data_IF_672450338560
#
_entry.id   IF_672450338560
#
_cell.length_a   1.000
_cell.length_b   1.000
_cell.length_c   1.000
_cell.angle_alpha   90.00
_cell.angle_beta   90.00
_cell.angle_gamma   90.00
#
_symmetry.space_group_name_H-M   'P 1'
#
loop_
_entity.id
_entity.type
_entity.pdbx_description
1 polymer ?
#
# COMPACT_ATOMS: atom_id res chain seq x y z
N UNK A 1 -2.04 6.37 -4.29
CA UNK A 1 -1.15 5.53 -5.69
C UNK A 1 -1.19 6.31 -6.29
N UNK A 2 0.32 6.54 -6.53
CA UNK A 2 0.65 7.89 -7.49
C UNK A 2 1.55 6.56 -9.09
N UNK A 3 0.82 7.14 -10.15
CA UNK A 3 1.73 6.59 -11.36
C UNK A 3 2.28 7.34 -11.86
N UNK A 4 2.97 6.94 -12.87
CA UNK A 4 4.09 8.11 -13.69
C UNK A 4 3.39 7.88 -15.31
N UNK A 5 2.90 8.90 -15.58
CA UNK A 5 2.92 8.69 -17.35
C UNK A 5 4.38 8.81 -18.07
N UNK A 6 4.04 7.60 -18.86
CA UNK A 6 4.33 7.27 -19.90
C UNK A 6 5.39 8.06 -21.10
N UNK A 7 4.27 9.00 -21.37
CA UNK A 7 4.06 9.88 -22.17
C UNK A 7 4.93 11.54 -21.59
N UNK A 8 4.36 11.91 -20.86
CA UNK A 8 4.35 13.63 -19.96
C UNK A 8 4.94 13.56 -18.78
N UNK A 9 5.81 12.14 -18.37
CA UNK A 9 6.43 11.80 -17.25
C UNK A 9 5.63 12.54 -16.14
N UNK A 10 4.55 12.73 -15.88
CA UNK A 10 4.25 13.47 -14.92
C UNK A 10 3.46 12.21 -14.01
N UNK A 11 3.60 12.56 -12.48
CA UNK A 11 3.47 11.73 -11.62
C UNK A 11 1.78 12.13 -11.35
N UNK A 12 1.42 10.99 -11.42
CA UNK A 12 -0.38 11.35 -11.26
C UNK A 12 -1.08 10.25 -10.18
N UNK A 13 -2.26 10.88 -10.04
CA UNK A 13 -2.74 9.72 -8.84
C UNK A 13 -3.57 8.92 -9.72
N UNK A 14 -3.33 7.68 -9.41
CA UNK A 14 -3.60 6.15 -10.33
C UNK A 14 -5.50 6.03 -11.02
N UNK A 15 -5.47 6.66 -12.13
CA UNK A 15 -6.79 6.41 -12.73
C UNK A 15 -6.48 5.51 -14.06
N UNK A 16 -7.79 5.50 -14.74
CA UNK A 16 -7.47 4.97 -16.18
C UNK A 16 -6.48 5.71 -17.11
N UNK A 17 -6.61 6.93 -17.07
CA UNK A 17 -5.65 8.25 -17.69
C UNK A 17 -5.19 9.38 -17.41
N UNK A 18 -4.18 9.77 -17.80
CA UNK A 18 -3.08 10.53 -17.47
C UNK A 18 -3.79 12.05 -17.34
N UNK A 19 -4.01 12.79 -16.22
CA UNK A 19 -4.75 13.55 -16.00
C UNK A 19 -4.06 15.19 -17.21
N UNK A 20 -2.95 14.97 -17.07
CA UNK A 20 -2.24 16.29 -18.07
C UNK A 20 -2.28 16.10 -19.67
N UNK A 21 -2.04 14.40 -20.21
CA UNK A 21 -2.08 13.91 -21.52
C UNK A 21 -2.96 13.67 -22.02
N UNK A 22 -3.75 12.80 -21.18
CA UNK A 22 -5.20 12.01 -21.44
C UNK A 22 -5.30 10.96 -21.94
N UNK A 23 -3.00 10.66 -22.22
CA UNK A 23 -3.28 8.91 -22.52
C UNK A 23 -3.29 7.75 -21.70
N UNK A 24 -4.01 6.74 -22.15
CA UNK A 24 -4.37 5.65 -21.43
C UNK A 24 -3.46 4.69 -20.90
N UNK A 25 -3.27 4.66 -19.70
CA UNK A 25 -2.34 3.38 -18.85
C UNK A 25 -2.65 2.18 -19.48
N UNK A 26 -1.67 1.57 -19.65
CA UNK A 26 -1.77 -0.08 -19.94
C UNK A 26 -2.24 -0.81 -18.70
N UNK A 27 -2.94 -1.69 -18.73
CA UNK A 27 -2.74 -2.84 -18.19
C UNK A 27 -1.45 -3.23 -17.59
N UNK A 28 -0.15 -3.28 -17.96
CA UNK A 28 1.07 -3.75 -17.29
C UNK A 28 1.52 -2.60 -16.34
N UNK A 29 1.28 -0.90 -16.66
CA UNK A 29 1.74 -0.24 -15.70
C UNK A 29 0.76 0.10 -15.07
N UNK A 30 -0.53 -0.44 -14.88
CA UNK A 30 -1.06 -0.49 -13.37
C UNK A 30 -1.19 -1.65 -12.99
N UNK A 31 -0.77 -2.96 -13.29
CA UNK A 31 -0.19 -3.76 -12.53
C UNK A 31 1.11 -3.55 -11.67
N UNK A 32 2.20 -3.33 -12.43
CA UNK A 32 3.39 -2.98 -11.97
C UNK A 32 3.49 -1.47 -10.55
N UNK A 33 2.15 -1.02 -11.25
CA UNK A 33 1.92 0.19 -9.88
C UNK A 33 1.78 -0.37 -8.75
N UNK A 34 0.32 -1.54 -8.50
CA UNK A 34 -0.70 -2.15 -7.70
C UNK A 34 0.40 -3.08 -6.94
N UNK A 35 1.04 -3.71 -7.59
CA UNK A 35 2.52 -4.83 -6.94
C UNK A 35 3.36 -3.83 -6.26
N UNK A 36 4.11 -2.97 -6.85
CA UNK A 36 4.25 -1.78 -5.86
C UNK A 36 4.58 -1.22 -4.67
N UNK A 37 2.77 -1.17 -5.20
CA UNK A 37 2.17 -0.78 -3.95
C UNK A 37 1.75 -1.52 -2.45
N UNK A 38 1.43 -2.68 -3.30
CA UNK A 38 1.37 -4.08 -2.62
C UNK A 38 2.55 -4.49 -1.69
N UNK A 39 3.51 -4.45 -2.10
CA UNK A 39 5.08 -4.94 -1.31
C UNK A 39 5.35 -3.71 -0.62
N UNK A 40 5.22 -2.25 -1.16
CA UNK A 40 5.08 -1.06 0.40
C UNK A 40 4.14 -1.35 1.28
N UNK A 41 3.06 -1.48 1.29
CA UNK A 41 1.73 -1.73 1.89
C UNK A 41 2.54 -2.95 3.35
N UNK A 42 2.72 -4.17 2.37
CA UNK A 42 3.13 -5.85 2.90
C UNK A 42 4.46 -5.12 4.41
N UNK A 43 5.62 -4.86 3.72
CA UNK A 43 6.63 -4.30 4.51
C UNK A 43 5.88 -3.66 5.74
N UNK A 44 4.37 -2.24 5.42
CA UNK A 44 4.32 -1.94 6.63
C UNK A 44 3.72 -2.88 7.72
N UNK A 45 2.44 -3.38 7.00
CA UNK A 45 1.80 -4.45 7.95
C UNK A 45 2.93 -5.54 8.88
N UNK A 46 4.02 -5.56 8.20
CA UNK A 46 4.89 -5.86 8.76
C UNK A 46 5.74 -5.65 9.66
N UNK A 47 6.22 -4.32 9.57
CA UNK A 47 7.12 -3.54 10.50
C UNK A 47 6.16 -3.65 11.97
N UNK A 48 6.78 -3.28 13.10
CA UNK A 48 6.43 -2.93 14.50
C UNK A 48 6.16 -1.54 14.36
N UNK A 49 6.34 -1.21 13.32
CA UNK A 49 5.82 0.42 13.77
C UNK A 49 4.49 0.89 14.01
N UNK A 50 4.77 1.74 15.01
CA UNK A 50 3.56 2.41 16.14
C UNK A 50 3.08 3.61 15.86
N UNK A 51 1.79 4.31 15.51
CA UNK A 51 1.81 5.64 15.04
C UNK A 51 1.04 6.03 15.79
N UNK A 52 1.49 7.40 16.45
CA UNK A 52 0.53 8.13 17.65
C UNK A 52 -0.75 8.86 16.42
N UNK A 53 -2.08 8.15 17.66
CA UNK A 53 -3.22 8.41 17.26
C UNK A 53 -3.81 10.15 17.32
N UNK A 54 -2.95 10.34 17.64
CA UNK A 54 -2.75 12.26 17.74
C UNK A 54 -1.82 13.33 16.79
N UNK A 55 -0.75 12.76 16.99
CA UNK A 55 0.31 13.43 16.25
C UNK A 55 0.88 12.46 14.90
N UNK A 56 0.65 11.61 14.45
CA UNK A 56 0.76 10.52 13.81
C UNK A 56 2.39 10.67 13.83
N UNK A 57 3.15 11.00 14.54
CA UNK A 57 4.98 10.60 14.83
C UNK A 57 4.67 8.63 14.63
N UNK A 58 5.69 8.56 14.32
CA UNK A 58 6.35 7.01 14.45
C UNK A 58 7.07 6.78 15.53
N UNK A 59 6.63 5.53 16.51
CA UNK A 59 7.42 5.42 17.48
C UNK A 59 8.29 3.48 17.21
N UNK A 60 9.48 3.70 16.47
CA UNK A 60 10.13 3.57 15.46
C UNK A 60 10.98 2.20 16.24
N UNK A 61 11.27 2.78 17.79
CA UNK A 61 12.00 1.88 19.09
C UNK A 61 11.30 1.67 19.31
N UNK A 62 9.94 1.50 19.31
CA UNK A 62 8.87 0.50 20.14
C UNK A 62 9.20 0.73 21.77
N UNK A 63 9.67 2.05 22.12
CA UNK A 63 10.31 1.98 23.47
C UNK A 63 9.50 2.72 24.95
N UNK A 64 8.29 3.08 24.23
CA UNK A 64 7.11 3.65 25.03
C UNK A 64 5.53 3.49 24.15
N UNK A 65 4.95 3.68 25.34
CA UNK A 65 3.58 3.03 25.17
C UNK A 65 2.79 4.44 24.34
N UNK A 66 3.21 6.05 25.07
CA UNK A 66 2.88 7.02 24.91
C UNK A 66 3.51 8.28 24.32
N UNK A 67 3.52 8.68 23.32
CA UNK A 67 3.84 9.67 22.80
C UNK A 67 3.91 11.00 23.76
N UNK A 68 5.12 12.10 22.95
CA UNK A 68 5.04 13.20 23.50
C UNK A 68 4.10 14.09 23.65
N UNK A 69 3.07 13.90 22.66
CA UNK A 69 2.08 14.66 22.84
C UNK A 69 0.82 14.73 23.89
N UNK A 70 1.14 13.52 24.48
CA UNK A 70 -0.46 12.85 25.03
C UNK A 70 -1.05 12.16 24.58
N UNK A 71 -0.53 11.50 23.49
CA UNK A 71 -1.46 10.49 22.40
C UNK A 71 -0.57 8.93 22.69
N UNK A 72 -1.47 8.03 22.14
CA UNK A 72 -1.05 6.57 22.39
C UNK A 72 -0.22 6.11 20.93
N UNK A 73 0.60 5.43 20.81
CA UNK A 73 0.89 4.93 19.80
C UNK A 73 0.26 3.59 19.69
N UNK A 74 -0.36 3.06 18.22
CA UNK A 74 -1.77 2.66 18.07
C UNK A 74 -0.46 1.42 16.75
N UNK A 75 -0.61 0.28 16.57
CA UNK A 75 -0.39 -0.27 15.45
C UNK A 75 -1.64 0.09 14.03
N UNK A 76 -1.26 0.37 12.99
CA UNK A 76 -1.74 0.63 12.01
C UNK A 76 -1.79 -0.13 11.17
N UNK A 77 -3.17 -1.23 10.74
CA UNK A 77 -3.54 -2.14 9.82
C UNK A 77 -3.48 -1.71 8.33
N UNK A 78 -3.00 -2.02 7.47
CA UNK A 78 -2.89 -2.51 6.49
C UNK A 78 -3.91 -3.10 5.56
N UNK A 79 -4.25 -4.04 6.06
CA UNK A 79 -5.01 -5.67 5.60
C UNK A 79 -6.46 -4.80 4.65
N UNK A 80 -6.71 -4.52 4.90
CA UNK A 80 -7.86 -3.74 4.03
C UNK A 80 -7.12 -2.91 2.63
N UNK A 81 -5.98 -2.22 2.85
CA UNK A 81 -5.76 -1.82 1.69
C UNK A 81 -5.01 -2.75 1.15
N UNK A 82 -4.69 -4.00 1.70
CA UNK A 82 -3.28 -5.01 0.95
C UNK A 82 -4.77 -6.01 0.00
N UNK A 83 -5.87 -5.83 0.35
CA UNK A 83 -6.78 -6.88 -0.02
C UNK A 83 -7.51 -5.67 -1.62
N UNK A 84 -7.78 -4.48 -0.63
CA UNK A 84 -8.33 -3.90 -2.36
C UNK A 84 -7.04 -4.06 -2.99
N UNK A 85 -5.65 -3.99 -2.97
CA UNK A 85 -4.73 -3.99 -3.99
C UNK A 85 -4.74 -4.92 -5.01
N UNK A 86 -5.45 -6.36 -4.54
CA UNK A 86 -5.37 -7.39 -5.18
C UNK A 86 -6.87 -7.33 -5.99
N UNK A 87 -7.76 -6.59 -5.64
CA UNK A 87 -9.08 -6.93 -6.58
C UNK A 87 -8.77 -5.77 -7.63
N UNK A 88 -7.39 -4.77 -7.42
CA UNK A 88 -7.14 -4.43 -8.89
C UNK A 88 -6.59 -4.19 -9.78
N UNK A 89 -5.77 -5.80 -9.33
CA UNK A 89 -4.85 -6.35 -10.12
C UNK A 89 -5.81 -7.85 -11.58
N UNK A 90 -5.05 -7.16 -12.71
CA UNK A 90 -6.04 -7.73 -14.04
C UNK A 90 -4.89 -9.08 -14.08
N UNK A 91 -3.91 -9.93 -13.24
CA UNK A 91 -3.32 -10.52 -14.08
C UNK A 91 -3.17 -11.71 -12.72
N UNK A 92 -4.00 -12.84 -13.31
CA UNK A 92 -4.42 -13.95 -12.40
C UNK A 92 -2.78 -14.58 -11.57
N UNK A 93 -2.04 -14.54 -11.99
CA UNK A 93 -0.41 -14.90 -11.54
C UNK A 93 -0.12 -14.08 -10.43
N UNK A 94 -0.10 -13.09 -10.57
CA UNK A 94 0.22 -11.99 -9.40
C UNK A 94 -1.31 -11.72 -8.64
N UNK A 95 -2.44 -11.47 -8.74
CA UNK A 95 -3.30 -12.08 -7.70
C UNK A 95 -3.27 -13.08 -6.99
N UNK A 96 -2.61 -14.65 -7.73
CA UNK A 96 -2.68 -15.49 -6.95
C UNK A 96 -1.19 -15.22 -5.65
N UNK A 97 0.02 -14.76 -6.62
CA UNK A 97 1.20 -15.26 -5.43
C UNK A 97 0.98 -13.72 -4.61
N UNK A 98 0.04 -12.77 -4.81
CA UNK A 98 -0.28 -11.78 -3.54
C UNK A 98 -1.51 -12.40 -2.50
N UNK A 99 -2.60 -12.96 -2.80
CA UNK A 99 -3.27 -14.07 -2.25
C UNK A 99 -2.00 -14.80 -0.99
N UNK A 100 -1.23 -15.32 -1.64
CA UNK A 100 -0.47 -16.94 -1.30
C UNK A 100 0.09 -15.85 0.20
N UNK A 101 0.57 -14.78 -0.19
CA UNK A 101 1.36 -14.01 0.82
C UNK A 101 0.37 -13.57 1.87
N UNK A 102 -0.51 -12.91 1.42
CA UNK A 102 -1.40 -12.72 2.70
C UNK A 102 -2.23 -14.15 3.05
N UNK A 103 -1.98 -15.24 3.00
CA UNK A 103 -2.39 -16.45 3.85
C UNK A 103 -1.39 -16.91 4.71
N UNK A 104 0.24 -16.83 4.08
CA UNK A 104 1.23 -16.67 4.88
C UNK A 104 1.63 -16.12 5.61
N UNK A 105 1.13 -14.57 5.45
CA UNK A 105 1.39 -13.98 7.01
C UNK A 105 0.19 -13.92 7.98
N UNK A 106 -1.29 -14.75 7.63
CA UNK A 106 -2.12 -14.82 8.97
C UNK A 106 -3.29 -13.58 8.23
N UNK A 107 -2.71 -12.95 7.40
CA UNK A 107 -3.65 -11.11 7.11
C UNK A 107 -5.36 -11.89 6.56
N UNK A 108 -5.73 -12.90 6.13
CA UNK A 108 -6.54 -13.48 5.49
C UNK A 108 -7.07 -14.72 5.66
N UNK A 109 -8.10 -15.39 5.59
CA UNK A 109 -8.22 -17.12 6.16
C UNK A 109 -8.34 -17.98 5.22
N UNK A 110 -7.58 -18.56 5.03
CA UNK A 110 -7.18 -20.19 4.43
C UNK A 110 -8.43 -20.19 3.32
#
# INVERSE_FOLDING_TARGET
MLIYCRECKNENIMRERCIKCGVHYTREEINETVEKYFSFYLNLEQSDDSFCDKCHRINERVLYDVCKCGGTYKKTSYKQILVYLISLLTNEQSKEHSQKALKFYGLVKN
#
